data_IF_606885294383
#
_entry.id   IF_606885294383
#
_cell.length_a   1.000
_cell.length_b   1.000
_cell.length_c   1.000
_cell.angle_alpha   90.00
_cell.angle_beta   90.00
_cell.angle_gamma   90.00
#
_symmetry.space_group_name_H-M   'P 1'
#
loop_
_entity.id
_entity.type
_entity.pdbx_description
1 polymer ?
#
# COMPACT_ATOMS: atom_id res chain seq x y z
N UNK A 1 -7.47 -10.86 -20.89
CA UNK A 1 -6.92 -10.15 -19.70
C UNK A 1 -6.83 -8.44 -19.76
N UNK A 2 -7.99 -7.49 -19.16
CA UNK A 2 -7.48 -6.04 -19.74
C UNK A 2 -5.72 -5.85 -19.66
N UNK A 3 -5.44 -5.26 -20.64
CA UNK A 3 -4.18 -5.13 -19.74
C UNK A 3 -4.06 -3.66 -18.91
N UNK A 4 -5.21 -3.01 -18.55
CA UNK A 4 -4.58 -2.10 -17.38
C UNK A 4 -4.31 -2.54 -16.44
N UNK A 5 -4.88 -3.45 -16.08
CA UNK A 5 -4.77 -3.93 -14.61
C UNK A 5 -3.47 -4.61 -14.82
N UNK A 6 -2.48 -4.69 -15.30
CA UNK A 6 -1.07 -5.24 -15.22
C UNK A 6 0.08 -4.35 -14.64
N UNK A 7 0.39 -3.23 -15.12
CA UNK A 7 1.21 -2.35 -14.39
C UNK A 7 0.83 -2.09 -13.21
N UNK A 8 -0.56 -2.01 -12.63
CA UNK A 8 -0.88 -1.69 -11.31
C UNK A 8 -0.02 -3.10 -10.79
N UNK A 9 -0.30 -4.45 -10.35
CA UNK A 9 0.42 -5.48 -10.04
C UNK A 9 1.77 -5.20 -10.34
N UNK A 10 2.25 -4.80 -11.08
CA UNK A 10 4.28 -4.80 -11.50
C UNK A 10 4.14 -3.78 -10.39
N UNK A 11 3.76 -2.78 -10.15
CA UNK A 11 3.77 -1.12 -9.69
C UNK A 11 3.61 -1.71 -7.81
N UNK A 12 2.61 -2.30 -7.51
CA UNK A 12 2.43 -3.35 -5.87
C UNK A 12 4.01 -4.34 -5.75
N UNK A 13 4.60 -4.84 -6.70
CA UNK A 13 5.59 -5.72 -6.38
C UNK A 13 7.20 -4.59 -6.86
N UNK A 14 7.24 -3.87 -7.44
CA UNK A 14 7.91 -3.16 -7.49
C UNK A 14 8.46 -1.84 -6.35
N UNK A 15 6.85 -1.72 -5.74
CA UNK A 15 7.19 -1.15 -4.46
C UNK A 15 7.68 -1.90 -3.16
N UNK A 16 6.93 -2.78 -2.97
CA UNK A 16 7.42 -4.22 -2.45
C UNK A 16 9.14 -4.49 -2.21
N UNK A 17 9.76 -4.67 -3.28
CA UNK A 17 10.81 -4.74 -3.30
C UNK A 17 11.58 -3.69 -2.77
N UNK A 18 10.87 -2.69 -3.40
CA UNK A 18 12.20 -1.31 -2.84
C UNK A 18 12.36 -0.75 -1.90
N UNK A 19 11.05 -1.06 -1.00
CA UNK A 19 11.06 -0.86 0.47
C UNK A 19 11.75 -2.41 1.29
N UNK A 20 11.65 -3.21 0.66
CA UNK A 20 12.10 -4.35 1.39
C UNK A 20 13.70 -4.02 1.20
N UNK A 21 14.05 -3.64 0.22
CA UNK A 21 15.55 -2.98 -0.60
C UNK A 21 16.13 -1.98 1.27
N UNK A 22 14.90 -0.85 1.23
CA UNK A 22 15.15 0.19 2.18
C UNK A 22 15.59 -0.35 3.17
N UNK A 23 14.66 -1.35 3.70
CA UNK A 23 15.47 -1.44 4.93
C UNK A 23 16.62 -2.15 5.10
N UNK A 24 16.92 -3.23 3.96
CA UNK A 24 18.23 -4.06 3.90
C UNK A 24 19.19 -2.96 3.96
N UNK A 25 18.95 -1.77 2.97
CA UNK A 25 20.09 -0.57 3.07
C UNK A 25 20.39 0.34 4.64
N UNK A 26 19.34 0.31 5.06
CA UNK A 26 19.35 0.78 6.53
C UNK A 26 19.67 0.21 7.42
N UNK A 27 19.43 -1.08 7.38
CA UNK A 27 19.44 -1.69 8.13
C UNK A 27 20.25 -1.40 9.40
N UNK A 28 21.31 -1.07 9.58
CA UNK A 28 22.38 -0.50 10.73
C UNK A 28 21.71 1.18 11.46
N UNK A 29 20.41 1.73 10.67
CA UNK A 29 19.90 2.86 11.12
C UNK A 29 19.01 2.38 12.13
N UNK A 30 17.86 1.05 11.75
CA UNK A 30 17.18 0.95 12.74
C UNK A 30 17.05 -0.50 13.17
N UNK A 31 16.56 -0.84 14.66
CA UNK A 31 17.10 -1.79 15.75
C UNK A 31 16.15 -2.75 14.46
N UNK A 32 16.40 -4.43 14.78
CA UNK A 32 16.29 -5.23 14.43
C UNK A 32 14.60 -5.38 14.85
N UNK A 33 13.52 -4.76 15.71
CA UNK A 33 12.25 -5.10 15.71
C UNK A 33 11.84 -4.17 14.96
N UNK A 34 12.20 -2.74 14.57
CA UNK A 34 11.25 -1.69 14.11
C UNK A 34 11.68 -2.47 12.51
N UNK A 35 12.53 -2.87 12.12
CA UNK A 35 12.61 -3.58 10.80
C UNK A 35 11.57 -4.64 10.42
N UNK A 36 11.41 -5.45 11.56
CA UNK A 36 10.60 -6.76 11.42
C UNK A 36 9.12 -5.74 11.63
N UNK A 37 9.07 -5.11 12.22
CA UNK A 37 7.41 -4.58 12.52
C UNK A 37 7.61 -3.91 11.16
N UNK A 38 8.25 -2.70 10.34
CA UNK A 38 8.44 -2.21 9.14
C UNK A 38 7.84 -3.53 8.23
N UNK A 39 8.40 -4.42 8.08
CA UNK A 39 8.29 -5.72 6.72
C UNK A 39 6.98 -5.77 7.10
N UNK A 40 6.33 -6.58 8.08
CA UNK A 40 5.44 -6.83 8.55
C UNK A 40 4.35 -5.75 8.00
N UNK A 41 4.17 -4.78 7.98
CA UNK A 41 3.54 -3.65 7.75
C UNK A 41 3.59 -3.78 6.29
N UNK A 42 4.77 -3.41 5.54
CA UNK A 42 4.90 -3.49 4.28
C UNK A 42 4.26 -4.94 2.94
N UNK A 43 4.12 -6.38 3.92
CA UNK A 43 3.59 -7.65 3.19
C UNK A 43 2.24 -7.19 3.47
N UNK A 44 1.45 -6.77 4.62
CA UNK A 44 -0.07 -6.46 4.85
C UNK A 44 -0.35 -5.55 3.65
N UNK A 45 0.07 -4.21 3.94
CA UNK A 45 -0.56 -2.74 3.09
C UNK A 45 -0.26 -3.49 1.68
N UNK A 46 0.68 -4.11 1.29
CA UNK A 46 0.93 -4.93 0.20
C UNK A 46 -0.30 -6.08 -0.45
N UNK A 47 -0.77 -6.83 0.52
CA UNK A 47 -1.79 -7.39 0.23
C UNK A 47 -3.28 -6.79 0.30
N UNK A 48 -3.36 -5.86 0.80
CA UNK A 48 -4.22 -5.04 0.91
C UNK A 48 -4.49 -3.95 -0.50
N UNK A 49 -3.37 -3.71 -1.04
CA UNK A 49 -3.21 -2.99 -2.30
C UNK A 49 -3.49 -3.47 -3.37
N UNK A 50 -3.19 -4.90 -3.41
CA UNK A 50 -3.38 -6.32 -4.58
C UNK A 50 -5.12 -6.81 -4.47
N UNK A 51 -5.48 -6.77 -3.28
CA UNK A 51 -7.20 -6.57 -2.87
C UNK A 51 -7.95 -5.68 -3.36
N UNK A 52 -7.53 -4.32 -3.54
CA UNK A 52 -8.42 -3.51 -3.99
C UNK A 52 -8.09 -3.07 -5.63
N UNK A 53 -7.23 -3.41 -6.23
CA UNK A 53 -6.73 -3.59 -7.27
C UNK A 53 -7.57 -4.53 -8.24
N UNK A 54 -7.44 -5.39 -7.36
CA UNK A 54 -8.46 -6.96 -7.98
C UNK A 54 -10.04 -6.32 -7.67
N UNK A 55 -10.57 -5.83 -6.50
CA UNK A 55 -11.91 -4.99 -6.38
C UNK A 55 -12.37 -3.96 -7.41
N UNK A 56 -11.29 -3.19 -8.02
CA UNK A 56 -11.45 -2.39 -8.58
C UNK A 56 -11.69 -2.69 -10.16
N UNK A 57 -10.76 -3.91 -10.39
CA UNK A 57 -11.49 -4.40 -11.75
C UNK A 57 -12.01 -5.00 -12.37
N UNK A 58 -12.67 -5.72 -11.10
CA UNK A 58 -13.73 -7.01 -10.68
C UNK A 58 -14.91 -6.81 -10.98
N UNK A 59 -15.61 -5.43 -10.50
CA UNK A 59 -17.04 -4.79 -10.88
C UNK A 59 -17.21 -3.39 -10.61
N UNK A 60 -17.97 -2.65 -10.97
CA UNK A 60 -18.62 -0.94 -10.40
C UNK A 60 -18.77 -1.27 -9.19
N UNK A 61 -19.61 -1.85 -8.72
CA UNK A 61 -19.51 -2.11 -7.14
C UNK A 61 -18.24 -2.23 -6.59
N UNK A 62 -17.00 -2.76 -6.52
CA UNK A 62 -15.79 -3.31 -6.70
C UNK A 62 -15.45 -1.69 -6.87
N UNK A 63 -15.14 -0.86 -7.81
CA UNK A 63 -14.58 0.68 -7.97
C UNK A 63 -15.16 1.52 -7.24
N UNK A 64 -16.23 1.58 -7.01
CA UNK A 64 -17.05 2.17 -5.63
C UNK A 64 -16.71 2.02 -4.18
N UNK A 65 -16.37 0.86 -3.86
CA UNK A 65 -15.77 0.42 -2.69
C UNK A 65 -14.40 0.76 -2.60
N UNK A 66 -13.40 0.55 -3.39
CA UNK A 66 -12.21 1.15 -3.47
C UNK A 66 -11.91 2.66 -3.99
N UNK A 67 -12.95 3.48 -4.17
CA UNK A 67 -12.62 4.93 -4.25
C UNK A 67 -13.53 5.52 -2.84
N UNK A 68 -14.26 4.73 -2.33
CA UNK A 68 -14.88 5.40 -0.85
C UNK A 68 -13.71 4.71 -0.06
N UNK A 69 -13.21 3.89 0.00
CA UNK A 69 -11.62 3.43 0.95
C UNK A 69 -10.74 4.16 0.77
N UNK A 70 -10.26 5.09 -0.65
CA UNK A 70 -9.37 5.98 -0.56
C UNK A 70 -9.50 7.36 -0.38
N UNK A 71 -11.03 7.79 -0.24
CA UNK A 71 -11.65 9.29 -0.01
C UNK A 71 -11.44 8.87 1.64
N UNK A 72 -11.72 7.84 2.31
CA UNK A 72 -11.96 7.78 3.85
C UNK A 72 -10.22 7.78 4.18
N UNK A 73 -9.48 7.47 3.49
CA UNK A 73 -7.84 7.42 3.88
C UNK A 73 -7.63 8.85 4.12
N UNK A 74 -7.63 9.27 3.03
CA UNK A 74 -7.73 10.59 2.46
C UNK A 74 -8.21 11.67 3.66
N UNK A 75 -9.36 11.72 3.56
CA UNK A 75 -10.03 12.10 5.15
C UNK A 75 -9.39 12.21 6.33
N UNK A 76 -9.14 10.51 6.76
CA UNK A 76 -8.50 10.58 7.88
C UNK A 76 -6.65 11.30 8.01
N UNK A 77 -6.15 10.61 6.57
CA UNK A 77 -4.87 11.60 6.66
C UNK A 77 -5.21 13.21 6.39
N UNK A 78 -5.85 13.71 6.64
CA UNK A 78 -5.86 15.42 6.29
C UNK A 78 -6.51 15.83 7.56
N UNK A 79 -7.16 14.94 8.43
CA UNK A 79 -7.45 15.19 9.91
C UNK A 79 -6.59 14.75 10.53
N UNK A 80 -5.80 13.72 10.53
CA UNK A 80 -4.34 13.52 11.49
C UNK A 80 -2.95 14.59 10.97
N UNK A 81 -2.92 14.94 9.70
CA UNK A 81 -1.98 16.15 9.82
C UNK A 81 -2.46 17.64 10.33
N UNK A 82 -4.01 17.88 10.15
CA UNK A 82 -4.14 19.18 10.51
C UNK A 82 -3.94 19.20 11.90
N UNK A 83 -4.23 17.97 13.14
CA UNK A 83 -3.87 17.70 14.16
C UNK A 83 -2.33 17.85 14.89
N UNK A 84 -1.65 17.53 13.80
CA UNK A 84 -0.26 17.32 13.81
C UNK A 84 0.43 18.39 13.89
N UNK A 85 -0.24 19.67 13.31
CA UNK A 85 0.36 20.69 13.06
C UNK A 85 -0.03 22.01 14.18
#
# INVERSE_FOLDING_TARGET
>A
MDNTKKPLYIYGSFLLISWGLSFIIHQNTYTRYEIIEGMVFICLATIIYFILVHLNYRSELGKKIVFGILILIFIISCIGFYFSL
#
